data_IF_894363324751
#
_entry.id   IF_894363324751
#
_cell.length_a   1.000
_cell.length_b   1.000
_cell.length_c   1.000
_cell.angle_alpha   90.00
_cell.angle_beta   90.00
_cell.angle_gamma   90.00
#
_symmetry.space_group_name_H-M   'P 1'
#
loop_
_entity.id
_entity.type
_entity.pdbx_description
1 polymer ?
#
# COMPACT_ATOMS: atom_id res chain seq x y z
N UNK A 1 2.21 8.62 12.08
CA UNK A 1 0.84 9.11 12.42
C UNK A 1 0.47 9.95 11.04
N UNK A 2 -1.08 9.74 10.79
CA UNK A 2 -2.36 10.71 10.10
C UNK A 2 -1.45 10.33 8.77
N UNK A 3 -2.09 8.82 8.47
CA UNK A 3 -2.17 8.97 6.89
C UNK A 3 -2.89 8.14 5.82
N UNK A 4 -4.17 7.69 6.49
CA UNK A 4 -5.08 6.54 6.56
C UNK A 4 -6.84 7.34 6.73
N UNK A 5 -7.03 8.70 6.38
CA UNK A 5 -8.62 8.79 6.09
C UNK A 5 -8.65 9.86 5.37
N UNK A 6 -8.97 9.49 4.27
CA UNK A 6 -9.70 10.32 3.21
C UNK A 6 -10.18 9.34 1.68
N UNK A 7 -11.70 8.81 2.00
CA UNK A 7 -12.03 8.15 0.93
C UNK A 7 -13.25 6.79 0.81
N UNK A 8 -13.77 7.05 2.06
CA UNK A 8 -14.78 6.29 2.10
C UNK A 8 -16.02 6.90 2.61
N UNK A 9 -16.36 8.22 2.21
CA UNK A 9 -17.45 8.72 2.77
C UNK A 9 -18.16 8.77 1.35
N UNK A 10 -19.09 8.24 0.77
CA UNK A 10 -20.21 8.75 0.29
C UNK A 10 -21.11 7.51 -0.55
N UNK A 11 -21.62 6.84 0.54
CA UNK A 11 -22.48 5.71 0.28
C UNK A 11 -22.56 4.73 1.47
N UNK A 12 -22.05 5.49 2.64
CA UNK A 12 -22.97 4.19 3.86
C UNK A 12 -24.64 4.65 3.89
N UNK A 13 -25.12 3.18 3.33
CA UNK A 13 -26.67 3.65 3.45
C UNK A 13 -26.77 3.19 5.46
N UNK A 14 -27.40 4.05 6.08
CA UNK A 14 -27.44 3.44 6.97
C UNK A 14 -28.58 2.66 7.80
N UNK A 15 -27.82 1.66 8.50
CA UNK A 15 -29.49 1.20 8.70
C UNK A 15 -29.50 -0.20 9.32
N UNK A 16 -28.20 -0.42 10.27
CA UNK A 16 -28.87 -1.39 11.67
C UNK A 16 -29.85 -0.71 12.55
N UNK A 17 -31.04 -1.06 12.15
CA UNK A 17 -32.52 -0.64 12.95
C UNK A 17 -32.74 -2.24 12.86
N UNK A 18 -32.68 -2.63 14.21
CA UNK A 18 -33.72 -4.64 14.89
C UNK A 18 -34.82 -4.32 14.45
N UNK A 19 -34.87 -5.02 13.24
CA UNK A 19 -36.71 -4.99 13.17
C UNK A 19 -37.33 -5.74 14.39
N UNK A 20 -38.20 -5.16 15.20
CA UNK A 20 -38.95 -5.61 15.96
C UNK A 20 -40.17 -6.97 15.06
N UNK A 21 -39.85 -7.76 15.29
CA UNK A 21 -40.79 -9.42 15.30
C UNK A 21 -42.56 -8.33 14.75
N UNK A 22 -42.60 -8.19 14.26
CA UNK A 22 -44.33 -8.37 13.11
C UNK A 22 -44.78 -9.27 12.65
N UNK A 23 -45.71 -9.56 13.68
CA UNK A 23 -46.12 -10.75 12.86
C UNK A 23 -46.71 -11.07 11.86
N UNK A 24 -46.57 -12.23 11.19
CA UNK A 24 -46.57 -12.54 9.67
C UNK A 24 -48.25 -12.44 9.35
N UNK A 25 -48.60 -11.86 8.62
CA UNK A 25 -49.72 -10.87 7.83
C UNK A 25 -50.24 -11.60 6.95
N UNK A 26 -49.14 -12.01 6.43
CA UNK A 26 -48.94 -12.35 4.36
C UNK A 26 -49.43 -14.07 4.18
N UNK A 27 -50.47 -14.61 4.87
CA UNK A 27 -51.36 -15.68 4.14
C UNK A 27 -52.11 -15.34 3.64
N UNK A 28 -52.48 -14.29 2.97
CA UNK A 28 -53.85 -13.84 1.67
C UNK A 28 -52.86 -13.75 0.69
N UNK A 29 -53.71 -14.21 -0.53
CA UNK A 29 -53.51 -14.43 -1.98
C UNK A 29 -52.05 -13.92 -2.62
N UNK A 30 -51.69 -15.26 -2.78
CA UNK A 30 -50.58 -15.12 -4.26
C UNK A 30 -51.54 -14.47 -5.61
N UNK A 31 -51.59 -13.23 -5.28
CA UNK A 31 -51.91 -12.29 -6.58
C UNK A 31 -50.80 -11.92 -7.25
N UNK A 32 -50.54 -12.32 -8.74
CA UNK A 32 -49.65 -12.75 -9.72
C UNK A 32 -49.35 -11.45 -9.77
N UNK A 33 -48.10 -10.96 -9.24
CA UNK A 33 -47.97 -9.14 -9.43
C UNK A 33 -46.88 -9.29 -11.06
N UNK A 34 -47.17 -10.53 -11.97
CA UNK A 34 -46.57 -9.69 -13.48
C UNK A 34 -47.79 -11.04 -14.01
N UNK A 35 -47.70 -9.65 -15.41
CA UNK A 35 -47.83 -10.68 -16.72
C UNK A 35 -46.99 -11.36 -17.44
N UNK A 36 -47.03 -12.38 -17.31
CA UNK A 36 -46.48 -13.63 -18.43
C UNK A 36 -47.23 -14.02 -19.14
N UNK A 37 -46.13 -13.79 -20.62
CA UNK A 37 -46.12 -14.20 -21.97
C UNK A 37 -45.38 -15.25 -22.15
N UNK A 38 -45.42 -16.71 -21.57
CA UNK A 38 -44.51 -17.17 -22.35
C UNK A 38 -45.83 -19.01 -21.78
N UNK A 39 -44.34 -19.53 -21.73
CA UNK A 39 -44.40 -21.34 -21.58
C UNK A 39 -43.45 -21.59 -20.63
N UNK A 40 -44.18 -22.60 -19.63
CA UNK A 40 -43.38 -22.92 -18.46
C UNK A 40 -42.03 -21.94 -18.05
N UNK A 41 -42.49 -20.93 -17.44
CA UNK A 41 -41.48 -19.65 -16.86
C UNK A 41 -40.67 -19.08 -18.00
N UNK A 42 -40.96 -19.52 -19.43
CA UNK A 42 -39.70 -18.87 -20.51
C UNK A 42 -40.99 -17.91 -21.55
N UNK A 43 -39.94 -16.70 -21.94
CA UNK A 43 -40.63 -15.79 -22.59
C UNK A 43 -40.59 -14.20 -21.71
N UNK A 44 -41.25 -13.58 -22.33
CA UNK A 44 -41.51 -12.15 -21.78
C UNK A 44 -42.28 -11.88 -20.25
N UNK A 45 -41.79 -11.98 -19.69
CA UNK A 45 -42.46 -10.86 -18.13
C UNK A 45 -42.55 -9.42 -18.02
N UNK A 46 -43.90 -9.71 -17.72
CA UNK A 46 -43.78 -7.45 -17.07
C UNK A 46 -43.92 -7.89 -15.83
N UNK A 47 -43.29 -7.13 -14.92
CA UNK A 47 -43.51 -7.26 -13.25
C UNK A 47 -42.75 -8.08 -12.66
N UNK A 48 -43.17 -8.54 -11.33
CA UNK A 48 -42.35 -9.19 -10.06
C UNK A 48 -42.39 -10.31 -10.31
N UNK A 49 -41.91 -11.22 -11.10
CA UNK A 49 -42.55 -12.83 -11.23
C UNK A 49 -41.23 -13.28 -10.53
N UNK A 50 -41.34 -14.23 -9.69
CA UNK A 50 -40.13 -14.96 -8.65
C UNK A 50 -38.81 -15.39 -9.68
N UNK A 51 -39.36 -16.27 -10.64
CA UNK A 51 -38.44 -17.03 -11.71
C UNK A 51 -38.92 -16.85 -12.96
N UNK A 52 -37.68 -16.26 -14.01
CA UNK A 52 -38.09 -16.14 -15.02
C UNK A 52 -37.06 -17.07 -16.22
N UNK A 53 -37.35 -16.96 -17.46
CA UNK A 53 -35.89 -17.07 -18.71
C UNK A 53 -36.42 -16.38 -19.33
N UNK A 54 -35.47 -15.59 -20.13
CA UNK A 54 -36.08 -15.22 -21.19
C UNK A 54 -35.75 -13.28 -20.86
N UNK A 55 -36.75 -12.65 -21.26
CA UNK A 55 -36.93 -11.18 -21.20
C UNK A 55 -37.70 -10.66 -19.72
N UNK A 56 -37.41 -10.24 -19.03
CA UNK A 56 -37.86 -9.69 -17.74
C UNK A 56 -38.10 -8.00 -17.63
N UNK A 57 -38.99 -7.23 -17.16
CA UNK A 57 -39.15 -5.99 -16.99
C UNK A 57 -40.32 -5.74 -15.71
N UNK A 58 -39.22 -5.06 -15.10
CA UNK A 58 -40.27 -4.61 -13.46
C UNK A 58 -39.54 -3.09 -13.32
N UNK A 59 -40.50 -2.91 -12.47
CA UNK A 59 -40.19 -1.54 -11.66
C UNK A 59 -39.11 -1.38 -10.77
N UNK A 60 -39.43 -2.86 -9.94
CA UNK A 60 -38.69 -2.53 -8.16
C UNK A 60 -38.65 -4.20 -8.21
N UNK A 61 -37.49 -5.19 -7.97
CA UNK A 61 -37.86 -6.46 -7.30
C UNK A 61 -38.21 -6.49 -6.09
N UNK A 62 -39.22 -7.41 -5.81
CA UNK A 62 -39.83 -7.68 -4.10
C UNK A 62 -39.52 -8.62 -3.91
N UNK A 63 -39.52 -10.02 -5.02
CA UNK A 63 -39.36 -11.83 -4.45
C UNK A 63 -39.09 -12.34 -5.21
N UNK A 64 -37.67 -11.75 -6.17
CA UNK A 64 -37.25 -12.41 -7.23
C UNK A 64 -36.46 -13.62 -6.38
N UNK A 65 -36.43 -14.42 -7.31
CA UNK A 65 -35.88 -16.34 -6.49
C UNK A 65 -34.49 -16.24 -7.96
N UNK A 66 -35.00 -16.02 -8.81
CA UNK A 66 -34.40 -16.80 -10.26
C UNK A 66 -34.29 -15.83 -11.36
N UNK A 67 -33.25 -15.16 -12.43
CA UNK A 67 -34.05 -14.47 -13.34
C UNK A 67 -32.71 -15.13 -14.41
N UNK A 68 -33.28 -15.93 -15.82
CA UNK A 68 -32.15 -15.95 -16.61
C UNK A 68 -32.55 -15.29 -17.68
N UNK A 69 -31.59 -14.61 -17.93
CA UNK A 69 -31.46 -13.81 -19.49
C UNK A 69 -31.38 -12.36 -19.29
N UNK A 70 -32.43 -11.75 -19.89
CA UNK A 70 -32.51 -10.10 -19.46
C UNK A 70 -33.25 -9.71 -18.31
N UNK A 71 -32.67 -9.06 -17.13
CA UNK A 71 -33.54 -8.15 -16.30
C UNK A 71 -33.36 -7.12 -16.60
N UNK A 72 -34.76 -6.20 -16.59
CA UNK A 72 -34.40 -4.96 -17.08
C UNK A 72 -35.17 -4.18 -16.01
N UNK A 73 -34.72 -3.01 -14.75
CA UNK A 73 -35.52 -3.04 -14.02
C UNK A 73 -35.20 -1.43 -13.44
N UNK A 74 -35.85 -0.70 -13.29
CA UNK A 74 -35.89 0.81 -13.12
C UNK A 74 -35.06 1.76 -11.77
N UNK A 75 -35.48 0.48 -10.72
CA UNK A 75 -34.83 0.73 -9.19
C UNK A 75 -34.36 0.02 -8.56
N UNK A 76 -33.39 -0.43 -7.51
CA UNK A 76 -32.95 -1.12 -6.91
C UNK A 76 -34.05 -2.06 -6.10
N UNK A 77 -33.57 -3.63 -5.70
CA UNK A 77 -34.76 -4.52 -5.37
C UNK A 77 -34.51 -4.02 -3.66
N UNK A 78 -35.49 -4.24 -3.17
CA UNK A 78 -36.32 -4.41 -1.75
C UNK A 78 -35.30 -5.14 -1.16
N UNK A 79 -34.97 -4.88 0.12
CA UNK A 79 -34.61 -6.13 1.00
C UNK A 79 -34.87 -7.22 1.44
N UNK A 80 -34.27 -8.18 1.24
CA UNK A 80 -34.66 -9.77 1.12
C UNK A 80 -35.70 -9.70 -0.27
N UNK A 81 -35.61 -8.58 -0.95
CA UNK A 81 -36.63 -9.10 -2.93
C UNK A 81 -35.17 -9.32 -3.60
N UNK A 82 -34.30 -9.33 -3.65
CA UNK A 82 -32.90 -9.18 -4.24
C UNK A 82 -32.94 -11.17 -4.72
N UNK A 83 -32.81 -11.96 -5.63
CA UNK A 83 -32.48 -12.94 -5.97
C UNK A 83 -31.30 -13.08 -6.96
N UNK A 84 -31.40 -13.98 -7.74
CA UNK A 84 -30.46 -14.45 -8.94
C UNK A 84 -30.87 -14.24 -10.10
N UNK A 85 -29.61 -13.25 -10.57
CA UNK A 85 -29.80 -12.94 -11.77
C UNK A 85 -28.38 -13.56 -13.12
N UNK A 86 -28.86 -14.46 -13.53
CA UNK A 86 -27.77 -14.87 -14.76
C UNK A 86 -27.77 -14.73 -16.04
N UNK A 87 -26.99 -13.91 -16.58
CA UNK A 87 -27.17 -12.98 -17.74
C UNK A 87 -26.98 -12.07 -17.63
N UNK A 88 -27.81 -10.47 -18.02
CA UNK A 88 -27.79 -9.45 -18.11
C UNK A 88 -28.61 -8.48 -17.55
N UNK A 89 -28.33 -8.34 -16.58
CA UNK A 89 -29.31 -6.96 -15.75
C UNK A 89 -29.33 -5.73 -15.52
N UNK A 90 -30.01 -4.84 -15.94
CA UNK A 90 -30.06 -3.41 -16.50
C UNK A 90 -30.91 -2.51 -15.85
N UNK A 91 -30.25 -1.16 -15.35
CA UNK A 91 -31.36 -0.53 -14.38
C UNK A 91 -31.31 0.67 -15.17
N UNK A 92 -32.61 1.03 -15.60
CA UNK A 92 -32.94 2.07 -15.88
C UNK A 92 -33.15 3.37 -14.69
N UNK A 93 -33.36 3.80 -13.80
CA UNK A 93 -31.41 4.54 -13.72
C UNK A 93 -31.01 3.39 -12.43
N UNK A 94 -31.82 2.49 -12.01
CA UNK A 94 -30.59 1.34 -11.07
C UNK A 94 -30.82 -0.17 -11.10
N UNK A 95 -30.09 -0.80 -10.94
CA UNK A 95 -30.69 -2.78 -10.68
C UNK A 95 -30.01 -2.84 -9.30
N UNK A 96 -30.42 -4.33 -9.17
CA UNK A 96 -29.52 -4.85 -8.05
C UNK A 96 -29.58 -6.81 -8.11
N UNK A 97 -29.05 -7.21 -7.40
CA UNK A 97 -29.34 -9.14 -7.18
C UNK A 97 -28.92 -9.20 -6.10
N UNK A 98 -29.44 -10.22 -5.46
CA UNK A 98 -28.10 -10.48 -4.70
C UNK A 98 -26.78 -10.83 -4.68
N UNK A 99 -27.41 -12.21 -5.94
CA UNK A 99 -26.04 -12.53 -6.91
C UNK A 99 -26.58 -12.32 -8.15
N UNK A 100 -25.53 -11.82 -8.68
CA UNK A 100 -25.34 -11.37 -10.53
C UNK A 100 -24.44 -12.25 -10.74
N UNK A 101 -24.61 -12.90 -12.04
CA UNK A 101 -23.58 -13.43 -12.58
C UNK A 101 -23.87 -13.18 -14.57
N UNK A 102 -23.10 -12.53 -15.14
CA UNK A 102 -22.75 -12.02 -16.53
C UNK A 102 -22.90 -10.64 -16.38
N UNK A 103 -23.46 -9.68 -17.32
CA UNK A 103 -23.15 -8.27 -17.62
C UNK A 103 -24.38 -7.47 -16.42
N UNK A 104 -23.97 -6.56 -15.75
CA UNK A 104 -24.31 -5.80 -15.07
C UNK A 104 -24.60 -4.39 -15.93
N UNK A 105 -25.45 -3.52 -15.91
CA UNK A 105 -25.53 -2.43 -16.52
C UNK A 105 -26.32 -0.87 -15.41
N UNK A 106 -25.87 -0.36 -15.07
CA UNK A 106 -26.61 0.45 -14.44
C UNK A 106 -26.34 1.81 -14.80
N UNK A 107 -27.46 2.80 -15.37
CA UNK A 107 -26.89 4.35 -15.64
C UNK A 107 -26.39 5.04 -14.63
N UNK A 108 -27.12 4.63 -13.33
CA UNK A 108 -26.74 5.71 -12.24
C UNK A 108 -25.59 4.53 -11.50
N UNK A 109 -26.32 3.49 -11.26
CA UNK A 109 -25.57 2.31 -10.85
C UNK A 109 -25.96 1.03 -10.66
N UNK A 110 -25.65 0.16 -9.98
CA UNK A 110 -26.18 -1.20 -9.76
C UNK A 110 -25.46 -1.85 -8.09
N UNK A 111 -26.16 -2.66 -7.45
CA UNK A 111 -25.67 -2.94 -5.94
C UNK A 111 -26.02 -4.37 -5.85
N UNK A 112 -24.85 -5.30 -5.70
CA UNK A 112 -24.70 -6.86 -5.42
C UNK A 112 -24.60 -6.91 -3.84
N UNK A 113 -25.71 -7.87 -3.35
CA UNK A 113 -25.12 -7.97 -2.12
C UNK A 113 -24.59 -9.44 -1.49
N UNK A 114 -24.07 -10.54 -1.93
CA UNK A 114 -23.46 -11.72 -1.52
C UNK A 114 -22.50 -12.17 -2.90
N UNK A 115 -23.00 -11.54 -4.13
CA UNK A 115 -21.89 -12.13 -5.05
C UNK A 115 -22.15 -11.23 -6.66
N UNK A 116 -21.10 -10.38 -7.23
CA UNK A 116 -20.98 -10.25 -8.50
C UNK A 116 -20.02 -11.15 -9.08
N UNK A 117 -20.31 -11.63 -10.28
CA UNK A 117 -19.34 -12.72 -11.14
C UNK A 117 -19.30 -11.87 -12.75
N UNK A 118 -18.84 -11.50 -13.52
CA UNK A 118 -18.38 -11.05 -14.55
C UNK A 118 -18.05 -9.61 -15.58
N UNK A 119 -19.40 -8.71 -15.99
CA UNK A 119 -18.97 -7.23 -16.22
C UNK A 119 -19.43 -6.67 -15.84
N UNK A 120 -19.58 -5.49 -15.15
CA UNK A 120 -20.05 -4.66 -14.50
C UNK A 120 -19.89 -3.10 -15.31
N UNK A 121 -20.69 -2.39 -15.28
CA UNK A 121 -20.52 -0.72 -15.58
C UNK A 121 -21.47 -0.01 -15.11
N UNK A 122 -21.31 0.82 -14.35
CA UNK A 122 -22.25 2.09 -13.54
C UNK A 122 -21.82 3.35 -14.16
N UNK A 123 -22.65 4.23 -14.22
CA UNK A 123 -22.59 5.34 -14.59
C UNK A 123 -21.91 6.24 -13.49
N UNK A 124 -22.80 6.11 -12.42
CA UNK A 124 -22.14 7.09 -10.66
C UNK A 124 -21.63 5.70 -10.37
N UNK A 125 -21.82 4.94 -9.65
CA UNK A 125 -21.70 3.71 -8.42
C UNK A 125 -21.57 2.16 -8.71
N UNK A 126 -21.09 1.49 -8.25
CA UNK A 126 -21.21 0.32 -8.19
C UNK A 126 -20.90 -0.24 -6.60
N UNK A 127 -21.51 -1.18 -5.82
CA UNK A 127 -21.18 -1.49 -4.67
C UNK A 127 -21.94 -3.14 -4.20
N UNK A 128 -20.95 -3.51 -3.78
CA UNK A 128 -21.41 -5.00 -3.21
C UNK A 128 -21.24 -5.59 -1.78
N UNK A 129 -22.20 -6.14 -1.41
CA UNK A 129 -21.80 -6.67 0.03
C UNK A 129 -21.09 -7.29 0.18
N UNK A 130 -20.69 -8.23 -0.92
CA UNK A 130 -19.52 -9.57 -0.40
C UNK A 130 -19.03 -9.51 -1.83
N UNK A 131 -17.91 -10.77 -2.38
CA UNK A 131 -17.55 -10.91 -3.06
C UNK A 131 -17.40 -10.41 -5.01
N UNK A 132 -16.81 -9.49 -5.32
CA UNK A 132 -16.99 -9.08 -6.67
C UNK A 132 -15.77 -9.39 -7.73
N UNK A 133 -15.92 -10.25 -9.09
CA UNK A 133 -15.48 -10.84 -9.57
C UNK A 133 -15.16 -10.26 -11.25
N UNK A 134 -13.98 -9.99 -12.03
CA UNK A 134 -14.59 -9.42 -13.07
C UNK A 134 -13.95 -8.04 -13.50
N UNK A 135 -14.52 -7.60 -14.64
CA UNK A 135 -14.19 -6.31 -14.56
C UNK A 135 -15.46 -5.47 -14.56
N UNK A 136 -14.79 -4.34 -14.04
CA UNK A 136 -15.82 -3.13 -12.96
C UNK A 136 -15.39 -2.31 -13.45
N UNK A 137 -16.40 -1.49 -13.99
CA UNK A 137 -16.10 -0.05 -14.65
C UNK A 137 -17.58 1.34 -13.89
N UNK A 138 -16.79 1.95 -12.84
CA UNK A 138 -17.83 3.01 -12.55
C UNK A 138 -17.53 4.09 -12.78
N UNK A 139 -18.27 5.09 -12.79
CA UNK A 139 -17.61 6.82 -13.38
C UNK A 139 -17.28 7.80 -12.11
N UNK A 140 -18.24 7.27 -11.23
CA UNK A 140 -17.30 8.00 -9.26
C UNK A 140 -17.07 6.86 -8.74
N UNK A 141 -18.12 6.20 -8.25
CA UNK A 141 -17.06 5.18 -6.97
C UNK A 141 -17.41 3.47 -7.19
N UNK A 142 -16.37 2.97 -6.50
CA UNK A 142 -16.63 1.74 -6.36
C UNK A 142 -16.48 1.15 -4.90
N UNK A 143 -17.16 -0.12 -4.35
CA UNK A 143 -17.20 -0.12 -2.97
C UNK A 143 -17.71 -1.79 -2.82
N UNK A 144 -16.41 -2.48 -2.35
CA UNK A 144 -17.12 -3.81 -1.92
C UNK A 144 -16.91 -4.19 -0.25
N UNK A 145 -18.00 -5.19 0.31
CA UNK A 145 -17.60 -5.63 1.69
C UNK A 145 -16.52 -6.43 1.69
N UNK A 146 -16.46 -7.31 0.61
CA UNK A 146 -15.66 -9.33 0.59
C UNK A 146 -14.80 -8.29 -0.21
N UNK A 147 -14.05 -9.70 -1.44
CA UNK A 147 -12.95 -9.13 -1.91
C UNK A 147 -13.03 -8.93 -3.41
N UNK A 148 -12.32 -8.23 -4.22
CA UNK A 148 -12.37 -7.76 -5.40
C UNK A 148 -11.45 -8.15 -5.86
N UNK A 149 -11.69 -8.86 -6.95
CA UNK A 149 -10.73 -9.84 -7.93
C UNK A 149 -10.71 -9.45 -9.37
N UNK A 150 -9.97 -8.91 -10.39
CA UNK A 150 -9.79 -8.48 -12.11
C UNK A 150 -9.79 -7.44 -11.99
N UNK A 151 -10.21 -6.59 -12.69
CA UNK A 151 -9.77 -5.56 -13.53
C UNK A 151 -10.81 -4.24 -12.64
N UNK A 152 -10.82 -3.26 -11.83
CA UNK A 152 -11.43 -2.08 -11.59
C UNK A 152 -10.93 -1.21 -11.50
N UNK A 153 -12.18 -0.18 -12.05
CA UNK A 153 -11.59 1.12 -12.56
C UNK A 153 -13.15 1.96 -12.03
N UNK A 154 -12.51 3.11 -11.41
CA UNK A 154 -13.58 3.80 -10.56
C UNK A 154 -13.34 5.03 -10.73
N UNK A 155 -13.79 5.91 -11.10
CA UNK A 155 -13.61 8.05 -11.76
C UNK A 155 -12.81 8.61 -10.49
N UNK A 156 -13.32 8.49 -9.59
CA UNK A 156 -13.02 8.86 -8.10
C UNK A 156 -12.44 8.17 -6.96
N UNK A 157 -13.08 7.16 -6.80
CA UNK A 157 -12.54 6.42 -6.25
C UNK A 157 -13.03 4.90 -5.65
N UNK A 158 -11.78 3.89 -5.25
CA UNK A 158 -12.50 3.25 -5.16
C UNK A 158 -12.10 1.94 -3.43
N UNK A 159 -12.83 1.13 -2.94
CA UNK A 159 -12.60 0.81 -1.67
C UNK A 159 -13.23 -0.27 -1.11
N UNK A 160 -12.72 -0.99 -0.41
CA UNK A 160 -13.49 -2.11 -0.01
C UNK A 160 -13.01 -2.64 1.17
N UNK A 161 -13.80 -3.57 1.72
CA UNK A 161 -13.66 -4.38 3.79
C UNK A 161 -12.47 -5.28 3.22
N UNK A 162 -12.18 -5.99 2.16
CA UNK A 162 -11.70 -7.48 2.07
C UNK A 162 -10.23 -7.35 1.39
N UNK A 163 -9.88 -8.19 0.51
CA UNK A 163 -8.88 -8.55 -0.30
C UNK A 163 -8.90 -7.62 -1.54
N UNK A 164 -7.79 -7.42 -2.66
CA UNK A 164 -7.67 -6.78 -3.60
C UNK A 164 -6.79 -8.15 -4.80
N UNK A 165 -7.55 -8.44 -6.00
CA UNK A 165 -6.50 -9.53 -6.82
C UNK A 165 -6.79 -8.65 -7.96
N UNK A 166 -6.23 -7.99 -8.63
CA UNK A 166 -5.53 -7.92 -10.02
C UNK A 166 -5.74 -6.49 -10.16
N UNK A 167 -6.38 -5.37 -10.87
CA UNK A 167 -5.89 -4.41 -11.38
C UNK A 167 -6.87 -3.41 -10.85
N UNK A 168 -6.66 -2.61 -10.07
CA UNK A 168 -7.18 -1.45 -9.40
C UNK A 168 -6.62 0.08 -9.54
N UNK A 169 -7.63 0.93 -10.20
CA UNK A 169 -7.40 1.96 -10.43
C UNK A 169 -8.84 3.01 -10.20
N UNK A 170 -7.95 4.24 -8.99
CA UNK A 170 -9.15 5.12 -8.68
C UNK A 170 -8.79 6.54 -8.85
N UNK A 171 -9.45 7.53 -9.79
CA UNK A 171 -9.30 8.45 -10.03
C UNK A 171 -8.57 9.68 -9.21
N UNK A 172 -8.92 9.55 -7.54
CA UNK A 172 -8.69 10.30 -6.54
C UNK A 172 -8.11 9.22 -5.39
N UNK A 173 -8.78 8.08 -5.67
CA UNK A 173 -7.96 6.89 -4.64
C UNK A 173 -8.15 5.71 -4.77
N UNK A 174 -7.21 4.73 -4.36
CA UNK A 174 -7.79 2.84 -4.34
C UNK A 174 -7.33 2.65 -2.59
N UNK A 175 -8.14 1.94 -2.34
CA UNK A 175 -7.91 1.69 -0.84
C UNK A 175 -8.50 0.19 -0.37
N UNK A 176 -8.00 -0.47 0.30
CA UNK A 176 -8.48 -1.52 0.67
C UNK A 176 -8.30 -2.25 2.31
N UNK A 177 -9.29 -2.56 2.85
CA UNK A 177 -9.18 -2.90 4.05
C UNK A 177 -7.88 -4.47 4.64
N UNK A 178 -7.97 -5.58 3.58
CA UNK A 178 -6.98 -6.84 3.59
C UNK A 178 -6.21 -6.27 3.03
N UNK A 179 -5.37 -7.67 2.51
CA UNK A 179 -4.38 -7.41 1.50
C UNK A 179 -4.73 -6.87 0.10
N UNK A 180 -3.33 -6.42 -0.82
CA UNK A 180 -3.25 -5.67 -2.35
C UNK A 180 -2.72 -7.08 -3.02
N UNK A 181 -2.99 -7.48 -4.09
CA UNK A 181 -2.20 -7.88 -5.39
C UNK A 181 -2.44 -7.82 -6.52
N UNK A 182 -1.24 -7.43 -6.92
CA UNK A 182 -1.52 -6.81 -8.50
C UNK A 182 -0.77 -5.35 -8.40
N UNK A 183 -1.46 -4.74 -9.19
CA UNK A 183 -1.61 -3.42 -10.03
C UNK A 183 -2.39 -2.22 -9.09
N UNK A 184 -1.84 -1.11 -8.49
CA UNK A 184 -2.78 -0.68 -7.78
C UNK A 184 -2.34 0.78 -8.07
N UNK A 185 -3.09 1.99 -8.47
CA UNK A 185 -3.11 2.95 -9.19
C UNK A 185 -3.99 4.02 -8.49
N UNK A 186 -4.03 4.69 -7.63
CA UNK A 186 -4.56 6.08 -7.01
C UNK A 186 -4.14 7.20 -7.37
N UNK A 187 -5.31 8.79 -7.98
CA UNK A 187 -4.60 9.59 -8.35
C UNK A 187 -3.90 10.69 -7.34
N UNK A 188 -4.26 10.52 -5.77
CA UNK A 188 -3.58 11.22 -4.79
C UNK A 188 -3.38 10.07 -4.01
N UNK A 189 -3.98 9.24 -3.68
CA UNK A 189 -3.08 8.11 -2.45
C UNK A 189 -4.09 6.66 -3.18
N UNK A 190 -3.08 5.62 -2.63
CA UNK A 190 -3.42 4.05 -2.81
C UNK A 190 -2.93 2.97 -1.25
N UNK A 191 -3.88 2.44 -0.81
CA UNK A 191 -3.32 1.99 0.68
C UNK A 191 -3.97 0.45 0.64
N UNK A 192 -3.25 -0.05 1.75
CA UNK A 192 -3.89 -1.46 1.95
C UNK A 192 -3.56 -1.42 3.19
N UNK A 193 -4.55 -1.89 4.45
CA UNK A 193 -4.79 -2.11 5.70
C UNK A 193 -4.15 -3.23 5.82
N UNK A 194 -3.49 -4.56 5.12
CA UNK A 194 -3.08 -5.99 5.26
C UNK A 194 -2.00 -5.43 4.81
N UNK A 195 -1.38 -6.75 3.67
CA UNK A 195 0.05 -6.63 2.87
C UNK A 195 -0.39 -5.82 1.78
N UNK A 196 1.11 -5.76 0.75
CA UNK A 196 0.56 -5.77 -0.76
C UNK A 196 1.59 -5.98 -1.21
N UNK A 197 1.54 -7.00 -2.49
CA UNK A 197 2.41 -7.69 -3.25
C UNK A 197 2.32 -6.97 -5.11
N UNK A 198 2.80 -6.44 -5.37
CA UNK A 198 2.79 -6.14 -6.27
C UNK A 198 3.43 -4.59 -6.99
N UNK A 199 2.67 -3.86 -7.79
CA UNK A 199 3.00 -2.64 -8.12
C UNK A 199 1.83 -1.28 -7.41
N UNK A 200 2.32 -0.81 -6.61
CA UNK A 200 1.27 0.66 -6.32
C UNK A 200 1.65 2.11 -6.22
N UNK A 201 1.13 2.67 -6.83
CA UNK A 201 1.44 4.03 -7.26
C UNK A 201 0.29 5.06 -6.51
N UNK A 202 0.60 5.80 -5.92
CA UNK A 202 0.03 6.61 -4.88
C UNK A 202 -0.13 8.28 -5.57
N UNK A 203 -0.28 9.19 -5.88
CA UNK A 203 -0.11 10.33 -6.79
C UNK A 203 0.58 11.38 -5.52
N UNK A 204 0.02 11.59 -4.17
CA UNK A 204 0.80 12.08 -3.05
C UNK A 204 1.57 11.08 -2.24
N UNK A 205 0.68 10.02 -1.95
CA UNK A 205 1.32 8.42 -1.10
C UNK A 205 0.80 7.15 -1.38
N UNK A 206 1.69 6.20 -1.18
CA UNK A 206 1.21 4.96 -0.91
C UNK A 206 1.97 4.11 0.20
N UNK A 207 0.65 3.49 0.76
CA UNK A 207 0.92 3.00 2.14
C UNK A 207 0.46 1.60 2.43
N UNK A 208 0.84 0.20 3.44
CA UNK A 208 0.38 -0.87 3.03
C UNK A 208 0.77 -0.88 4.95
N UNK A 209 -0.15 -1.27 5.58
CA UNK A 209 -0.36 -1.63 6.60
C UNK A 209 0.74 -2.37 7.45
N UNK A 210 0.74 -3.88 6.57
CA UNK A 210 1.33 -4.90 6.75
C UNK A 210 3.02 -4.76 5.92
N UNK A 211 2.97 -5.79 5.15
CA UNK A 211 4.53 -5.99 4.48
C UNK A 211 4.09 -5.52 3.20
N UNK A 212 5.15 -5.07 2.63
CA UNK A 212 5.00 -4.70 1.08
C UNK A 212 5.96 -5.40 -0.33
N UNK A 213 5.87 -5.86 -1.11
CA UNK A 213 6.45 -6.45 -2.09
C UNK A 213 6.39 -6.69 -3.23
N UNK A 214 7.29 -5.90 -3.89
CA UNK A 214 7.38 -5.34 -5.08
C UNK A 214 7.82 -3.76 -5.39
N UNK A 215 6.86 -2.86 -6.40
CA UNK A 215 7.29 -1.37 -6.42
C UNK A 215 6.15 -0.50 -5.62
N UNK A 216 6.75 0.18 -4.76
CA UNK A 216 5.74 1.42 -4.46
C UNK A 216 6.35 2.97 -4.54
N UNK A 217 5.31 3.48 -5.80
CA UNK A 217 5.88 5.07 -5.93
C UNK A 217 4.77 5.82 -5.08
N UNK A 218 5.12 7.05 -4.63
CA UNK A 218 4.43 8.17 -3.93
C UNK A 218 4.55 9.37 -4.17
N UNK A 219 4.28 10.37 -4.83
CA UNK A 219 4.57 11.92 -4.85
C UNK A 219 5.11 12.36 -4.10
N UNK A 220 4.84 12.05 -2.38
CA UNK A 220 5.09 12.74 -1.43
C UNK A 220 5.75 11.63 -0.32
N UNK A 221 4.86 10.32 -0.39
CA UNK A 221 5.50 9.23 0.42
C UNK A 221 5.36 7.99 0.24
N UNK A 222 6.02 6.79 0.93
CA UNK A 222 6.05 5.64 0.57
C UNK A 222 6.12 5.17 1.91
N UNK A 223 5.29 4.35 2.23
CA UNK A 223 5.48 3.72 3.51
C UNK A 223 4.77 2.31 3.52
N UNK A 224 5.60 1.34 4.52
CA UNK A 224 5.56 -0.20 5.02
C UNK A 224 4.98 -0.34 6.74
N UNK A 225 4.24 -0.65 7.33
CA UNK A 225 3.80 -0.99 8.58
C UNK A 225 5.24 -1.72 8.73
N UNK A 226 5.24 -3.41 8.03
CA UNK A 226 6.19 -4.39 8.51
C UNK A 226 7.09 -4.35 8.02
N UNK A 227 7.52 -5.02 6.99
CA UNK A 227 9.02 -5.19 6.07
C UNK A 227 8.57 -4.86 4.65
N UNK A 228 9.34 -4.30 4.23
CA UNK A 228 9.80 -3.82 2.65
C UNK A 228 10.67 -4.34 1.80
N UNK A 229 10.43 -4.93 0.35
CA UNK A 229 11.41 -5.71 -0.47
C UNK A 229 10.79 -5.27 -1.74
N UNK A 230 11.97 -4.51 -2.49
CA UNK A 230 11.48 -3.87 -3.75
C UNK A 230 11.92 -2.57 -3.82
N UNK A 231 10.94 -1.86 -4.86
CA UNK A 231 11.28 -0.37 -4.86
C UNK A 231 10.15 0.46 -4.04
N UNK A 232 11.14 1.28 -3.33
CA UNK A 232 10.41 2.54 -2.75
C UNK A 232 10.88 3.76 -3.27
N UNK A 233 10.15 4.48 -3.55
CA UNK A 233 10.32 5.68 -4.69
C UNK A 233 9.27 6.62 -3.51
N UNK A 234 9.52 7.62 -2.59
CA UNK A 234 8.51 8.72 -2.21
C UNK A 234 9.44 9.89 -2.38
N UNK A 235 8.68 11.10 -2.77
CA UNK A 235 9.02 12.45 -3.33
C UNK A 235 9.68 12.98 -2.56
N UNK A 236 8.69 13.05 -1.25
CA UNK A 236 9.80 13.58 0.13
C UNK A 236 10.34 12.55 0.80
N UNK A 237 9.76 11.06 1.07
CA UNK A 237 10.40 10.43 1.73
C UNK A 237 9.93 8.98 1.83
N UNK A 238 10.30 8.00 2.33
CA UNK A 238 10.12 6.43 2.52
C UNK A 238 10.11 5.71 4.02
N UNK A 239 9.57 5.25 4.67
CA UNK A 239 9.68 4.68 5.87
C UNK A 239 9.00 3.38 5.75
N UNK A 240 9.71 2.24 6.86
CA UNK A 240 9.47 1.27 6.56
C UNK A 240 9.54 0.78 8.53
N UNK A 241 8.70 0.39 9.11
CA UNK A 241 8.44 0.18 10.07
C UNK A 241 9.71 -1.27 10.45
N UNK A 242 9.66 -2.25 10.25
CA UNK A 242 10.55 -3.69 9.79
C UNK A 242 12.04 -3.29 9.05
N UNK A 243 12.42 -4.36 8.39
CA UNK A 243 13.59 -4.92 7.68
C UNK A 243 12.92 -4.16 6.43
N UNK A 244 14.38 -3.69 5.52
CA UNK A 244 14.11 -3.00 3.90
C UNK A 244 14.59 -4.11 3.71
N UNK A 245 14.78 -4.61 2.30
CA UNK A 245 15.54 -5.40 1.43
C UNK A 245 14.99 -4.43 -0.17
N UNK A 246 16.13 -4.10 -0.87
CA UNK A 246 16.05 -3.53 -2.59
C UNK A 246 16.61 -2.38 -2.66
N UNK A 247 15.87 -1.19 -3.27
CA UNK A 247 16.19 0.26 -3.54
C UNK A 247 15.17 0.97 -3.24
N UNK A 248 15.70 1.45 -2.11
CA UNK A 248 15.02 3.09 -1.21
C UNK A 248 15.40 4.49 -1.82
N UNK A 249 14.55 5.29 -2.40
CA UNK A 249 14.61 6.78 -2.64
C UNK A 249 13.80 7.27 -2.25
N UNK A 250 14.15 8.27 -1.23
CA UNK A 250 13.28 9.38 -0.47
C UNK A 250 14.01 10.66 -0.99
N UNK A 251 13.23 11.59 -1.63
CA UNK A 251 13.83 13.21 -1.85
C UNK A 251 14.61 13.74 -0.38
N UNK A 252 13.65 13.77 0.48
CA UNK A 252 14.53 14.23 1.94
C UNK A 252 14.75 13.08 3.12
N UNK A 253 14.21 12.22 3.01
CA UNK A 253 15.11 10.84 3.50
C UNK A 253 14.05 9.64 3.44
N UNK A 254 14.80 8.67 3.97
CA UNK A 254 14.43 7.22 3.90
C UNK A 254 14.71 6.56 5.07
N UNK A 255 13.72 5.78 5.48
CA UNK A 255 13.97 4.98 7.34
C UNK A 255 13.94 3.83 7.27
N UNK A 256 14.28 2.92 7.56
CA UNK A 256 13.56 1.66 8.45
C UNK A 256 14.02 1.29 9.91
N UNK A 257 13.09 0.75 10.59
CA UNK A 257 13.38 0.32 11.88
C UNK A 257 14.13 -0.48 12.09
N UNK A 258 14.15 -1.37 11.05
CA UNK A 258 14.91 -2.67 11.10
C UNK A 258 16.13 -2.69 10.68
N UNK A 259 16.85 -3.27 9.70
CA UNK A 259 18.08 -3.93 9.01
C UNK A 259 17.77 -3.16 7.80
N UNK A 260 18.79 -2.57 6.64
CA UNK A 260 18.41 -2.09 5.37
C UNK A 260 20.12 -2.81 4.83
N UNK A 261 18.73 -3.54 3.42
CA UNK A 261 20.20 -4.22 2.63
C UNK A 261 19.85 -4.24 1.22
N UNK A 262 20.55 -3.28 0.47
CA UNK A 262 20.94 -2.79 -0.95
C UNK A 262 20.94 -1.71 -0.93
N UNK A 263 20.53 -0.33 -1.74
CA UNK A 263 20.59 0.77 -1.81
C UNK A 263 19.84 1.48 -1.34
N UNK A 264 20.09 2.65 -0.57
CA UNK A 264 19.35 4.07 0.11
C UNK A 264 19.95 5.51 -0.28
N UNK A 265 19.28 5.98 -0.71
CA UNK A 265 19.15 7.47 -1.21
C UNK A 265 18.51 8.02 -0.22
N UNK A 266 19.14 8.79 0.62
CA UNK A 266 17.73 10.47 1.17
C UNK A 266 18.55 11.79 0.59
N UNK A 267 17.49 12.06 0.32
CA UNK A 267 17.79 13.69 -0.30
C UNK A 267 18.78 14.49 1.05
N UNK A 268 18.48 14.30 2.21
CA UNK A 268 18.82 15.01 3.40
C UNK A 268 19.11 13.83 4.42
N UNK A 269 18.97 13.00 4.58
CA UNK A 269 19.63 11.51 5.02
C UNK A 269 19.02 10.40 4.73
N UNK A 270 19.38 9.31 5.63
CA UNK A 270 18.76 7.69 5.83
C UNK A 270 19.20 7.21 7.14
N UNK A 271 18.01 6.72 7.72
CA UNK A 271 18.63 5.96 9.03
C UNK A 271 17.67 4.70 9.29
N UNK A 272 18.40 4.07 9.98
CA UNK A 272 18.03 2.72 10.43
C UNK A 272 18.28 2.51 11.51
N UNK A 273 17.43 1.53 12.07
CA UNK A 273 17.63 1.11 13.15
C UNK A 273 18.62 -0.23 13.74
N UNK A 274 18.72 -0.87 12.89
CA UNK A 274 19.25 -2.15 12.69
C UNK A 274 21.03 -1.57 11.97
N UNK A 275 20.96 -2.59 10.58
CA UNK A 275 22.23 -2.78 10.26
C UNK A 275 22.32 -2.28 8.64
N UNK A 276 22.96 -1.61 7.97
CA UNK A 276 23.11 -1.20 6.60
C UNK A 276 24.04 -2.42 6.03
N UNK A 277 23.36 -2.91 4.96
CA UNK A 277 23.90 -4.02 4.01
C UNK A 277 23.77 -3.61 2.86
N UNK A 278 24.71 -2.93 2.55
CA UNK A 278 25.02 -2.30 1.07
C UNK A 278 25.16 -1.11 1.11
N UNK A 279 24.76 0.35 0.34
CA UNK A 279 24.95 1.46 0.25
C UNK A 279 24.06 2.16 0.22
N UNK A 280 24.63 3.26 1.45
CA UNK A 280 23.54 4.29 1.67
C UNK A 280 24.17 5.49 1.44
N UNK A 281 23.46 6.50 0.84
CA UNK A 281 23.80 7.96 0.66
C UNK A 281 22.35 8.96 1.33
N UNK A 282 23.14 9.61 1.88
CA UNK A 282 22.63 10.79 2.70
C UNK A 282 23.25 12.38 2.10
N UNK A 283 22.36 13.12 1.84
CA UNK A 283 22.69 14.05 1.31
C UNK A 283 23.58 15.09 2.51
N UNK A 284 22.87 14.61 4.12
CA UNK A 284 23.08 15.56 5.10
C UNK A 284 23.91 14.92 5.66
N UNK A 285 23.22 13.56 6.30
CA UNK A 285 23.57 12.47 6.93
C UNK A 285 23.28 11.09 6.29
N UNK A 286 24.37 9.88 6.88
CA UNK A 286 23.66 8.65 7.34
C UNK A 286 23.83 8.42 8.48
N UNK A 287 22.61 7.89 9.15
CA UNK A 287 23.08 6.79 10.82
C UNK A 287 22.58 5.44 11.21
N UNK A 288 22.68 4.99 12.00
CA UNK A 288 22.30 3.57 12.27
C UNK A 288 23.16 2.87 13.39
N UNK A 289 22.94 1.55 13.84
CA UNK A 289 23.11 0.54 14.34
C UNK A 289 24.59 0.23 14.17
N UNK A 290 24.53 -0.16 12.46
CA UNK A 290 25.71 -0.86 11.92
C UNK A 290 25.83 -0.47 10.22
N UNK A 291 27.23 -0.43 9.92
CA UNK A 291 27.10 0.04 8.70
C UNK A 291 28.29 -1.24 8.33
N UNK A 292 27.83 -1.95 7.19
CA UNK A 292 28.32 -2.59 6.38
C UNK A 292 28.30 -2.72 4.86
N UNK A 293 29.37 -1.88 4.27
CA UNK A 293 29.18 -1.37 2.81
C UNK A 293 29.94 -0.31 2.72
N UNK A 294 29.27 0.79 2.09
CA UNK A 294 29.75 1.80 1.65
C UNK A 294 28.48 3.21 2.47
N UNK A 295 29.02 4.26 3.13
CA UNK A 295 28.09 5.30 3.50
C UNK A 295 28.70 6.80 3.16
N UNK A 296 27.86 7.55 2.56
CA UNK A 296 28.14 8.75 1.71
C UNK A 296 27.13 9.87 2.27
N UNK A 297 28.01 10.50 2.95
CA UNK A 297 26.92 11.64 3.91
C UNK A 297 27.88 12.84 3.90
N UNK A 298 26.66 13.31 3.33
CA UNK A 298 27.79 15.13 2.81
C UNK A 298 27.68 16.10 4.08
N UNK A 299 27.11 15.80 5.14
CA UNK A 299 27.93 16.16 5.93
C UNK A 299 28.04 15.23 7.75
N UNK A 300 27.39 13.91 7.92
CA UNK A 300 28.30 13.32 8.76
C UNK A 300 28.12 12.04 8.20
N UNK A 301 28.66 11.10 8.85
CA UNK A 301 28.12 9.49 9.02
C UNK A 301 28.50 9.19 10.23
N UNK A 302 27.42 8.16 10.95
CA UNK A 302 27.86 7.89 12.36
C UNK A 302 27.11 6.29 12.12
N UNK A 303 28.13 5.52 13.44
CA UNK A 303 27.16 4.72 13.87
C UNK A 303 27.65 3.95 15.26
N UNK A 304 27.63 2.29 15.47
CA UNK A 304 28.46 1.86 16.65
C UNK A 304 29.47 1.10 15.58
N UNK A 305 29.23 0.23 15.14
CA UNK A 305 29.99 -0.78 14.26
C UNK A 305 29.78 0.00 12.87
N UNK A 306 31.02 0.19 11.89
CA UNK A 306 31.25 0.66 10.74
C UNK A 306 32.14 -0.34 10.24
N UNK A 307 31.87 -1.26 8.97
CA UNK A 307 32.65 -1.95 8.45
C UNK A 307 32.88 -2.20 6.82
N UNK A 308 33.04 -1.47 6.16
CA UNK A 308 33.64 -0.65 5.17
C UNK A 308 34.10 0.39 4.35
N UNK A 309 33.56 1.11 3.60
CA UNK A 309 34.06 2.85 3.05
C UNK A 309 32.42 3.56 3.67
N UNK A 310 33.39 4.92 4.32
CA UNK A 310 32.73 5.90 4.62
C UNK A 310 33.42 7.27 3.90
N UNK A 311 32.28 8.05 3.29
CA UNK A 311 32.91 8.93 2.30
C UNK A 311 31.92 10.17 3.57
N UNK A 312 32.90 10.96 4.31
CA UNK A 312 32.06 12.38 4.68
C UNK A 312 32.78 13.66 5.14
N UNK A 313 32.61 14.79 4.13
CA UNK A 313 33.35 15.94 4.28
C UNK A 313 33.59 16.06 5.36
N UNK A 314 32.76 16.52 6.47
CA UNK A 314 32.28 16.80 7.58
C UNK A 314 32.96 16.24 8.67
N UNK A 315 31.97 15.28 8.62
CA UNK A 315 32.19 14.27 9.89
C UNK A 315 31.97 13.04 10.04
N UNK A 316 32.91 11.97 10.30
CA UNK A 316 32.86 10.62 10.89
C UNK A 316 32.53 10.15 12.08
N UNK A 317 31.87 9.64 13.06
CA UNK A 317 31.60 9.05 14.38
C UNK A 317 31.55 8.08 14.16
N UNK A 318 31.91 7.38 15.33
CA UNK A 318 31.99 5.93 15.74
C UNK A 318 31.63 5.81 17.38
N UNK A 319 30.77 5.35 18.30
CA UNK A 319 30.40 5.30 19.30
C UNK A 319 31.61 4.90 20.58
N UNK A 320 31.34 4.83 21.73
CA UNK A 320 32.93 4.70 22.40
C UNK A 320 32.54 2.80 22.69
N UNK A 321 31.64 2.10 22.47
CA UNK A 321 31.68 0.96 22.17
C UNK A 321 32.03 -0.09 20.76
N UNK A 322 32.25 1.23 19.99
CA UNK A 322 31.68 0.65 18.05
C UNK A 322 33.45 0.04 18.16
N UNK A 323 33.20 -0.37 16.50
CA UNK A 323 34.57 -0.55 16.03
C UNK A 323 34.54 0.24 14.80
N UNK A 324 35.34 0.50 14.33
CA UNK A 324 35.76 0.74 12.91
C UNK A 324 36.77 0.05 11.87
N UNK A 325 36.38 -0.54 11.30
CA UNK A 325 36.95 -1.52 10.10
C UNK A 325 36.89 -1.27 8.34
N UNK A 326 37.89 -0.96 7.94
CA UNK A 326 37.79 -0.44 6.68
C UNK A 326 38.44 0.93 6.30
N UNK A 327 38.07 1.80 4.92
CA UNK A 327 38.78 2.93 4.96
C UNK A 327 36.93 4.40 5.19
N UNK A 328 37.72 5.35 5.86
CA UNK A 328 36.84 6.41 6.01
C UNK A 328 37.93 7.32 5.54
N UNK A 329 37.16 8.36 4.70
CA UNK A 329 37.57 9.65 4.00
C UNK A 329 36.71 10.49 4.43
N UNK A 330 37.10 11.56 5.29
CA UNK A 330 36.38 12.48 6.36
C UNK A 330 37.23 13.78 6.85
N UNK A 331 36.35 15.03 6.98
CA UNK A 331 37.23 15.88 7.55
C UNK A 331 37.81 15.69 8.72
N UNK A 332 36.38 15.48 9.78
CA UNK A 332 36.86 15.11 10.91
C UNK A 332 36.30 13.45 11.17
N UNK A 333 37.87 12.71 11.37
CA UNK A 333 37.00 11.02 11.66
C UNK A 333 36.88 11.06 13.68
N UNK A 334 36.02 10.65 13.72
CA UNK A 334 35.75 10.36 15.65
C UNK A 334 35.75 9.12 16.01
N UNK A 335 36.74 8.43 16.24
CA UNK A 335 36.67 6.84 16.27
C UNK A 335 36.73 6.97 17.96
N UNK A 336 35.38 6.67 19.17
CA UNK A 336 35.81 6.89 20.59
C UNK A 336 35.71 5.30 20.79
N UNK A 337 34.92 4.14 19.82
CA UNK A 337 35.69 2.82 20.10
C UNK A 337 37.16 2.93 19.45
N UNK A 338 37.38 1.53 19.06
CA UNK A 338 38.58 0.56 18.45
C UNK A 338 38.49 1.28 16.49
N UNK A 339 39.48 1.70 16.52
CA UNK A 339 39.87 1.98 14.88
C UNK A 339 41.01 0.45 14.20
N UNK A 340 40.05 -0.46 13.32
CA UNK A 340 40.98 -1.04 12.70
C UNK A 340 40.84 -0.68 11.00
N UNK A 341 41.43 0.10 10.54
CA UNK A 341 42.06 0.78 9.09
C UNK A 341 42.67 1.96 9.02
N UNK A 342 42.06 2.42 8.25
CA UNK A 342 42.68 3.69 7.65
C UNK A 342 41.35 4.82 7.56
N UNK A 343 41.86 5.91 8.18
CA UNK A 343 41.08 7.15 8.38
C UNK A 343 42.11 8.46 7.48
N UNK A 344 41.38 8.84 6.64
CA UNK A 344 41.87 9.90 6.17
C UNK A 344 41.13 11.14 5.83
N UNK A 345 41.70 11.97 6.41
CA UNK A 345 41.28 13.53 6.52
C UNK A 345 41.93 14.88 7.39
N UNK A 346 41.05 15.34 7.87
CA UNK A 346 42.29 16.53 8.56
C UNK A 346 42.42 16.46 9.62
N UNK A 347 41.67 16.19 10.68
CA UNK A 347 41.68 15.59 12.21
C UNK A 347 41.27 14.41 11.79
N UNK A 348 42.31 13.39 12.93
CA UNK A 348 41.82 12.22 13.10
C UNK A 348 41.98 11.96 14.47
N UNK A 349 40.77 10.68 15.36
CA UNK A 349 41.08 10.87 16.47
C UNK A 349 40.80 9.34 16.78
N UNK A 350 41.00 8.55 17.44
CA UNK A 350 40.81 7.54 17.93
C UNK A 350 41.47 6.95 19.29
N UNK A 351 40.47 6.29 19.61
CA UNK A 351 40.70 5.86 21.34
C UNK A 351 41.64 4.56 21.34
N UNK A 352 41.42 3.85 20.35
CA UNK A 352 42.21 2.32 20.48
C UNK A 352 42.34 2.60 18.92
N UNK A 353 43.70 2.63 18.61
CA UNK A 353 44.00 2.46 17.08
C UNK A 353 44.54 1.16 17.36
N UNK A 354 44.01 0.72 15.87
CA UNK A 354 45.02 -0.61 15.36
C UNK A 354 45.06 -0.68 13.67
N UNK A 355 45.63 0.62 13.39
CA UNK A 355 45.37 0.85 12.09
C UNK A 355 46.69 1.94 11.62
N UNK A 356 45.71 3.02 10.85
CA UNK A 356 46.57 4.06 10.17
C UNK A 356 45.58 5.51 9.89
N UNK A 357 46.40 6.24 10.22
CA UNK A 357 45.35 7.68 9.95
C UNK A 357 46.08 8.63 9.15
N UNK A 358 45.86 9.08 8.60
CA UNK A 358 46.37 10.14 7.65
C UNK A 358 45.98 11.83 7.69
N UNK A 359 46.37 12.57 8.07
CA UNK A 359 45.38 14.03 8.16
C UNK A 359 46.86 14.96 8.53
N UNK A 360 46.31 16.00 8.57
CA UNK A 360 47.16 17.35 9.41
C UNK A 360 47.07 16.88 10.94
N UNK A 361 46.50 16.45 11.66
CA UNK A 361 46.57 16.34 13.21
C UNK A 361 45.94 14.79 13.45
N UNK A 362 46.39 13.67 13.90
CA UNK A 362 46.38 12.37 14.01
C UNK A 362 46.48 11.98 15.23
N UNK A 363 45.42 11.69 16.47
CA UNK A 363 45.16 11.46 17.98
C UNK A 363 45.16 10.43 17.53
N UNK A 364 46.12 9.33 18.32
CA UNK A 364 45.66 7.92 18.76
C UNK A 364 45.52 8.05 20.69
N UNK A 365 45.25 7.84 21.35
CA UNK A 365 45.08 7.84 22.38
C UNK A 365 45.54 6.14 23.34
N UNK A 366 45.62 5.25 22.52
CA UNK A 366 46.18 4.14 22.85
C UNK A 366 47.55 4.23 22.35
N UNK A 367 48.02 5.10 21.56
CA UNK A 367 49.70 5.02 21.58
C UNK A 367 50.18 5.54 22.62
N UNK A 368 51.72 5.28 23.10
CA UNK A 368 52.46 5.57 23.85
C UNK A 368 52.66 7.26 23.99
N UNK A 369 53.07 8.17 25.20
CA UNK A 369 52.92 9.81 24.99
C UNK A 369 53.61 10.52 24.01
N UNK A 370 54.73 10.15 23.53
CA UNK A 370 55.16 10.52 22.23
C UNK A 370 54.88 10.54 21.27
N UNK A 371 53.97 9.59 20.52
CA UNK A 371 53.45 9.31 19.13
C UNK A 371 51.83 9.37 19.29
N UNK A 372 51.60 9.42 20.73
CA UNK A 372 49.76 9.93 20.65
C UNK A 372 49.28 11.34 19.81
N UNK A 373 50.06 12.21 19.22
CA UNK A 373 49.53 13.12 18.32
C UNK A 373 50.70 13.24 17.18
N UNK A 374 50.51 12.86 15.90
CA UNK A 374 51.91 13.10 15.52
C UNK A 374 50.65 13.82 14.18
N UNK A 375 51.83 14.86 13.21
CA UNK A 375 51.29 15.42 11.83
C UNK A 375 51.17 14.20 11.02
N UNK A 376 50.29 14.68 9.90
CA UNK A 376 50.35 13.56 8.44
C UNK A 376 50.43 12.07 8.81
N UNK A 377 51.07 11.27 9.45
CA UNK A 377 50.59 10.37 9.75
C UNK A 377 50.97 9.67 11.17
N UNK A 378 50.18 8.49 11.60
CA UNK A 378 49.99 7.71 12.89
C UNK A 378 49.77 6.47 12.51
N UNK A 379 49.98 5.40 12.77
CA UNK A 379 49.84 3.90 12.82
C UNK A 379 49.97 3.32 14.20
N UNK A 380 49.26 2.20 14.28
CA UNK A 380 49.28 1.08 15.26
C UNK A 380 48.44 -0.43 14.88
N UNK A 381 49.58 -0.95 14.84
CA UNK A 381 49.30 -2.61 14.57
C UNK A 381 49.35 -3.40 15.17
N UNK A 382 49.23 -3.39 16.73
CA UNK A 382 49.50 -4.13 17.50
C UNK A 382 48.06 -4.59 18.26
#
# INVERSE_FOLDING_TARGET
MAAAVFGAALFVIPGRLRAQDQPDKDRKGDSRRSLDIGVNGKGVSFGDSKEWTGLRFNYRDSRLVEANGVNLTLWNPYENGAGRVNGLAIGLPLTGASELKGLGVGVFGFGVERRFSGIGVAGLGMGGGGDMRGIMLAGLGMGGGGDISGISIAGLGMGGGGNLNGIAIGGLGAGMGGHMTGLFVGGLGAGAGGDVKGIGIGGLGFGSGGNLRGAAIGGLGVGAGGTAKGLLVGGLGGGVGGDFTGIGIGGLGIGAGGDITGLVIGGLGAGFGGTLRGVGIGGLGIGGSRIRGLAIGGLGVGGMDVEGGVISPIMFRVEREGRFQGVAVAGYSQIKGRQEGWTIGVVNYAHDLRGAQIGLINIAKSNPKATRVLPIFNKNFR
#
